data_IF_853542508662
#
_entry.id   IF_853542508662
#
_cell.length_a   1.000
_cell.length_b   1.000
_cell.length_c   1.000
_cell.angle_alpha   90.00
_cell.angle_beta   90.00
_cell.angle_gamma   90.00
#
_symmetry.space_group_name_H-M   'P 1'
#
loop_
_entity.id
_entity.type
_entity.pdbx_description
1 polymer ?
#
# COMPACT_ATOMS: atom_id res chain seq x y z
N UNK A 1 19.86 18.52 -6.91
CA UNK A 1 18.92 17.83 -5.96
C UNK A 1 20.89 16.69 -5.84
N UNK A 2 21.48 16.16 -6.76
CA UNK A 2 22.58 15.78 -6.21
C UNK A 2 23.93 16.10 -5.01
N UNK A 3 23.52 17.83 -5.27
CA UNK A 3 24.04 18.33 -4.41
C UNK A 3 23.24 18.52 -2.94
N UNK A 4 22.06 18.38 -2.84
CA UNK A 4 21.42 17.56 -1.58
C UNK A 4 21.71 16.63 -1.31
N UNK A 5 21.80 15.05 -1.81
CA UNK A 5 22.21 14.42 -1.56
C UNK A 5 23.76 13.67 -0.79
N UNK A 6 24.64 14.83 -1.21
CA UNK A 6 26.07 14.86 -0.69
C UNK A 6 25.89 15.56 0.67
N UNK A 7 25.21 15.98 0.94
CA UNK A 7 24.96 16.68 2.50
C UNK A 7 24.50 16.10 3.31
N UNK A 8 25.26 14.84 3.62
CA UNK A 8 24.80 14.44 5.24
C UNK A 8 24.15 14.76 6.24
N UNK A 9 24.89 16.20 6.68
CA UNK A 9 24.41 16.60 8.00
C UNK A 9 22.61 17.29 7.88
N UNK A 10 22.89 17.78 6.53
CA UNK A 10 21.26 17.90 6.10
C UNK A 10 20.32 16.99 6.04
N UNK A 11 20.90 15.93 5.21
CA UNK A 11 19.47 14.30 5.15
C UNK A 11 19.30 13.90 6.64
N UNK A 12 20.29 14.25 7.99
CA UNK A 12 20.35 13.90 9.02
C UNK A 12 19.10 15.08 9.78
N UNK A 13 19.25 15.70 9.43
CA UNK A 13 18.55 17.08 10.43
C UNK A 13 17.09 16.88 9.32
N UNK A 14 16.98 16.78 8.35
CA UNK A 14 15.02 16.10 7.76
C UNK A 14 15.16 14.79 7.95
N UNK A 15 15.87 14.15 8.58
CA UNK A 15 15.45 12.43 8.70
C UNK A 15 14.81 12.56 10.25
N UNK A 16 15.73 13.41 11.21
CA UNK A 16 15.41 13.40 12.65
C UNK A 16 13.95 14.43 12.58
N UNK A 17 13.69 15.52 11.95
CA UNK A 17 12.83 16.38 11.55
C UNK A 17 11.02 15.73 11.32
N UNK A 18 11.48 14.28 10.66
CA UNK A 18 10.58 13.92 10.01
C UNK A 18 10.59 12.59 10.98
N UNK A 19 11.04 11.90 11.37
CA UNK A 19 11.04 11.22 12.77
C UNK A 19 10.20 11.61 14.26
N UNK A 20 10.11 13.28 14.32
CA UNK A 20 9.78 13.95 15.34
C UNK A 20 8.55 14.12 14.90
N UNK A 21 7.93 14.39 13.26
CA UNK A 21 6.85 14.95 12.87
C UNK A 21 5.69 14.14 13.40
N UNK A 22 4.48 14.47 13.89
CA UNK A 22 3.27 13.97 14.43
C UNK A 22 2.50 14.95 13.62
N UNK A 23 1.13 14.22 12.86
CA UNK A 23 0.41 15.01 11.92
C UNK A 23 -0.99 15.49 13.09
N UNK A 24 -1.30 16.27 12.51
CA UNK A 24 -2.55 16.90 14.03
C UNK A 24 -3.76 17.43 13.00
N UNK A 25 -4.85 16.35 13.12
CA UNK A 25 -4.50 15.56 14.02
C UNK A 25 -4.42 14.48 14.11
N UNK A 26 -3.64 13.44 15.55
CA UNK A 26 -2.95 12.45 15.17
C UNK A 26 -3.90 11.05 15.92
N UNK A 27 -5.49 10.95 16.18
CA UNK A 27 -5.73 10.58 16.84
C UNK A 27 -6.34 9.00 16.25
N UNK A 28 -5.53 8.06 16.81
CA UNK A 28 -5.90 6.61 16.23
C UNK A 28 -6.92 5.62 17.15
N UNK A 29 -8.13 6.48 17.69
CA UNK A 29 -8.82 5.96 18.89
C UNK A 29 -9.75 4.50 18.01
N UNK A 30 -10.10 5.09 16.87
CA UNK A 30 -11.40 3.76 16.09
C UNK A 30 -10.35 2.52 16.06
N UNK A 31 -9.02 2.70 15.48
CA UNK A 31 -8.70 1.34 15.01
C UNK A 31 -8.06 0.55 15.86
N UNK A 32 -7.80 1.55 17.32
CA UNK A 32 -7.19 1.16 18.28
C UNK A 32 -8.29 0.33 19.74
N UNK A 33 -9.43 0.93 19.23
CA UNK A 33 -10.36 0.44 20.21
C UNK A 33 -10.73 -0.82 20.14
N UNK A 34 -11.40 -1.71 21.29
CA UNK A 34 -11.49 -3.13 21.24
C UNK A 34 -11.98 -3.90 20.34
N UNK A 35 -13.03 -3.21 19.14
CA UNK A 35 -13.74 -4.00 18.03
C UNK A 35 -12.75 -3.86 16.87
N UNK A 36 -11.57 -3.47 17.09
CA UNK A 36 -10.50 -3.01 15.72
C UNK A 36 -9.68 -3.12 16.21
N UNK A 37 -9.38 -3.77 17.17
CA UNK A 37 -7.27 -3.65 17.33
C UNK A 37 -6.55 -5.15 17.17
N UNK A 38 -7.85 -5.91 17.01
CA UNK A 38 -7.14 -7.59 16.06
C UNK A 38 -7.39 -7.38 14.37
N UNK A 39 -7.88 -6.10 13.83
CA UNK A 39 -7.72 -5.89 12.38
C UNK A 39 -6.43 -5.19 12.40
N UNK A 40 -5.88 -5.06 13.28
CA UNK A 40 -4.66 -4.35 12.97
C UNK A 40 -2.93 -5.35 12.91
N UNK A 41 -2.49 -5.26 11.87
CA UNK A 41 -1.26 -6.06 11.57
C UNK A 41 -0.13 -5.66 12.71
N UNK A 42 -0.26 -4.45 12.74
CA UNK A 42 0.73 -3.65 13.71
C UNK A 42 0.07 -2.93 14.83
N UNK A 43 0.19 -3.10 16.36
CA UNK A 43 -0.07 -1.63 16.57
C UNK A 43 0.85 -0.30 16.79
N UNK A 44 2.02 -0.54 16.37
CA UNK A 44 2.58 0.85 15.78
C UNK A 44 1.97 1.41 14.53
N UNK A 45 1.28 0.70 14.19
CA UNK A 45 1.38 1.37 12.37
C UNK A 45 -0.30 1.37 12.45
N UNK A 46 -1.56 2.02 12.90
CA UNK A 46 -2.92 2.38 12.79
C UNK A 46 -3.16 3.29 12.02
N UNK A 47 -4.08 3.32 11.45
CA UNK A 47 -4.29 4.54 10.40
C UNK A 47 -5.28 5.88 11.33
N UNK A 48 -5.18 6.60 11.27
CA UNK A 48 -5.55 8.35 11.95
C UNK A 48 -7.46 7.81 11.67
N UNK A 49 -7.75 8.78 12.68
CA UNK A 49 -9.37 8.79 12.58
C UNK A 49 -9.68 9.83 11.28
N UNK A 50 -9.17 10.63 11.15
CA UNK A 50 -9.39 11.59 10.42
C UNK A 50 -9.18 11.52 8.72
N UNK A 51 -8.39 10.90 8.32
CA UNK A 51 -8.11 9.55 7.09
C UNK A 51 -8.01 8.18 7.28
N UNK A 52 -9.31 7.83 7.29
CA UNK A 52 -8.86 6.02 7.45
C UNK A 52 -10.32 6.28 6.09
N UNK A 53 -10.20 5.26 5.30
CA UNK A 53 -10.91 4.76 4.44
C UNK A 53 -12.14 4.28 5.38
N UNK A 54 -13.03 4.53 4.68
CA UNK A 54 -14.64 3.50 5.28
C UNK A 54 -15.19 2.65 4.61
N UNK A 55 -15.30 1.05 5.19
CA UNK A 55 -16.01 0.38 4.58
C UNK A 55 -17.84 0.76 4.89
N UNK A 56 -18.26 0.37 3.64
CA UNK A 56 -20.19 0.06 3.95
C UNK A 56 -20.59 -1.19 4.99
N UNK A 57 -20.95 -0.63 5.70
CA UNK A 57 -20.93 -1.72 6.80
C UNK A 57 -22.39 -2.44 6.95
N UNK A 58 -22.97 -2.12 6.15
CA UNK A 58 -24.32 -3.13 5.43
C UNK A 58 -23.73 -3.97 4.36
N UNK A 59 -22.86 -3.89 3.56
CA UNK A 59 -21.93 -5.02 2.68
C UNK A 59 -21.16 -5.72 3.52
N UNK A 60 -20.97 -5.00 4.61
CA UNK A 60 -19.46 -6.32 5.40
C UNK A 60 -20.03 -7.22 6.50
N UNK A 61 -19.53 -7.95 6.60
CA UNK A 61 -19.90 -9.39 7.11
C UNK A 61 -19.99 -9.37 8.24
N UNK A 62 -18.61 -8.30 9.12
CA UNK A 62 -18.72 -8.26 10.61
C UNK A 62 -19.23 -7.04 10.66
N UNK A 63 -20.52 -6.19 10.20
CA UNK A 63 -21.20 -5.03 10.16
C UNK A 63 -20.24 -3.80 11.21
N UNK A 64 -19.19 -3.89 10.38
CA UNK A 64 -18.03 -2.46 10.94
C UNK A 64 -17.45 -1.87 9.68
N UNK A 65 -16.86 -0.65 9.63
CA UNK A 65 -16.71 -0.10 8.57
C UNK A 65 -15.37 0.50 8.47
N UNK A 66 -14.26 -0.37 9.35
CA UNK A 66 -13.25 -0.14 9.48
C UNK A 66 -12.15 -1.44 8.81
N UNK A 67 -11.22 -0.68 8.10
CA UNK A 67 -10.67 -1.15 7.74
C UNK A 67 -8.74 -0.14 8.19
N UNK A 68 -7.93 -0.93 7.74
CA UNK A 68 -6.83 -0.35 8.41
C UNK A 68 -5.95 0.06 7.06
N UNK A 69 -6.53 1.22 6.28
CA UNK A 69 -6.04 1.79 5.57
C UNK A 69 -6.42 3.30 5.11
N UNK A 70 -5.60 4.10 4.56
CA UNK A 70 -5.98 5.34 4.13
C UNK A 70 -5.59 5.92 2.89
N UNK A 71 -6.77 7.06 2.18
CA UNK A 71 -6.35 7.02 1.18
C UNK A 71 -5.43 8.08 1.14
N UNK A 72 -4.45 8.38 -0.06
CA UNK A 72 -3.47 9.07 -0.27
C UNK A 72 -3.85 10.25 -1.36
N UNK A 73 -3.71 11.59 -0.91
CA UNK A 73 -4.29 12.89 -1.77
C UNK A 73 -3.10 13.39 -2.25
N UNK A 74 -3.33 13.53 -3.56
CA UNK A 74 -2.25 14.00 -4.58
C UNK A 74 -2.66 15.46 -4.94
N UNK A 75 -3.05 15.94 -5.89
CA UNK A 75 -3.63 17.73 -6.02
C UNK A 75 -4.75 17.72 -6.06
N UNK A 76 -5.72 16.83 -6.06
CA UNK A 76 -7.14 16.77 -6.68
C UNK A 76 -7.47 16.04 -4.71
N UNK A 77 -7.85 16.52 -3.59
CA UNK A 77 -8.55 16.21 -2.45
C UNK A 77 -9.75 15.40 -2.13
N UNK A 78 -10.39 15.56 -3.40
CA UNK A 78 -11.50 14.50 -3.80
C UNK A 78 -11.66 13.50 -4.05
N UNK A 79 -10.24 12.81 -4.91
CA UNK A 79 -9.93 11.98 -5.48
C UNK A 79 -8.49 11.46 -5.08
N UNK A 80 -8.56 10.66 -4.00
CA UNK A 80 -7.19 10.05 -3.69
C UNK A 80 -6.62 8.89 -4.70
N UNK A 81 -5.24 9.41 -4.79
CA UNK A 81 -4.72 8.95 -6.09
C UNK A 81 -4.06 8.08 -5.40
N UNK A 82 -3.76 7.45 -4.28
CA UNK A 82 -3.67 5.49 -3.79
C UNK A 82 -4.46 5.86 -2.86
N UNK A 83 -4.65 4.55 -2.33
CA UNK A 83 -4.57 3.78 -1.02
C UNK A 83 -3.46 3.03 -0.54
N UNK A 84 -3.23 3.56 0.89
CA UNK A 84 -2.29 2.98 1.38
C UNK A 84 -2.89 1.76 2.41
N UNK A 85 -2.83 1.04 2.01
CA UNK A 85 -3.08 -0.54 3.04
C UNK A 85 -1.81 -1.36 4.21
N UNK A 86 -2.80 -2.01 5.36
CA UNK A 86 -1.46 -2.80 5.54
C UNK A 86 -1.92 -3.88 4.42
N UNK A 87 -0.49 -5.19 4.70
CA UNK A 87 -1.25 -6.44 4.19
C UNK A 87 -2.06 -7.31 4.21
N UNK A 88 -2.94 -7.73 3.92
CA UNK A 88 -4.44 -8.27 4.86
C UNK A 88 -4.13 -9.44 5.57
N UNK A 89 -4.36 -9.84 7.03
CA UNK A 89 -4.75 -10.78 8.16
C UNK A 89 -5.88 -11.47 7.12
N UNK A 90 -5.76 -12.70 7.75
CA UNK A 90 -6.96 -13.45 7.43
C UNK A 90 -8.07 -13.34 7.65
N UNK A 91 -8.25 -12.42 8.68
CA UNK A 91 -9.70 -12.38 9.52
C UNK A 91 -9.86 -10.95 8.56
N UNK A 92 -9.15 -10.25 7.59
CA UNK A 92 -8.95 -9.10 6.92
C UNK A 92 -9.31 -8.96 5.29
N UNK A 93 -9.47 -10.37 4.93
CA UNK A 93 -9.23 -10.28 3.32
C UNK A 93 -10.41 -10.15 3.00
N UNK A 94 -11.58 -10.18 2.96
CA UNK A 94 -12.78 -9.67 3.46
C UNK A 94 -13.16 -8.52 3.17
N UNK A 95 -12.84 -8.10 4.62
CA UNK A 95 -12.92 -5.69 4.63
C UNK A 95 -11.53 -5.82 3.30
N UNK A 96 -10.93 -6.53 2.84
CA UNK A 96 -9.95 -5.95 1.29
C UNK A 96 -10.63 -5.97 0.43
N UNK A 97 -10.91 -7.33 -0.02
CA UNK A 97 -11.68 -7.43 -1.58
C UNK A 97 -12.77 -6.38 -1.24
N UNK A 98 -13.62 -5.90 -0.20
CA UNK A 98 -14.86 -4.82 -0.10
C UNK A 98 -13.65 -3.36 -0.10
N UNK A 99 -12.91 -3.45 -0.06
CA UNK A 99 -12.25 -1.97 -0.23
C UNK A 99 -12.16 -1.83 -1.46
N UNK A 100 -11.56 -2.75 -2.25
CA UNK A 100 -10.78 -2.94 -3.26
C UNK A 100 -12.14 -2.59 -4.82
N UNK A 101 -13.46 -3.52 -3.84
CA UNK A 101 -14.47 -2.51 -5.03
C UNK A 101 -15.09 -1.89 -4.64
N UNK A 102 -15.18 -1.57 -3.26
CA UNK A 102 -16.15 0.08 -2.94
C UNK A 102 -15.24 1.34 -3.20
N UNK A 103 -13.59 1.08 -3.66
CA UNK A 103 -12.89 2.22 -3.99
C UNK A 103 -13.09 2.16 -5.84
N UNK A 104 -13.66 1.68 -6.21
CA UNK A 104 -13.15 1.33 -7.57
C UNK A 104 -12.08 0.20 -8.39
N UNK A 105 -10.83 0.26 -7.12
CA UNK A 105 -9.61 -0.04 -7.42
C UNK A 105 -9.50 -1.13 -8.70
N UNK A 106 -8.20 -1.28 -9.81
CA UNK A 106 -8.29 -1.81 -10.72
C UNK A 106 -6.57 -2.04 -10.52
N UNK A 107 -6.27 -1.41 -9.44
CA UNK A 107 -4.67 -1.87 -9.71
C UNK A 107 -4.00 -2.29 -8.02
N UNK A 108 -3.63 -2.87 -7.99
CA UNK A 108 -2.82 -3.65 -6.35
C UNK A 108 -1.48 -4.06 -6.58
N UNK A 109 -0.70 -3.41 -5.66
CA UNK A 109 0.57 -3.34 -5.78
C UNK A 109 0.88 -3.23 -3.82
N UNK A 110 1.62 -4.91 -4.44
CA UNK A 110 2.26 -5.74 -3.21
C UNK A 110 3.90 -5.18 -3.00
N UNK A 111 4.21 -4.90 -2.41
CA UNK A 111 5.41 -4.51 -2.00
C UNK A 111 6.39 -5.35 -0.79
N UNK A 112 5.52 -7.21 -0.53
CA UNK A 112 6.10 -7.66 0.58
C UNK A 112 6.07 -9.15 0.31
N UNK A 113 6.80 -10.08 0.19
CA UNK A 113 6.65 -11.32 0.64
C UNK A 113 5.95 -11.98 1.38
N UNK A 114 4.89 -12.71 1.16
CA UNK A 114 4.13 -13.44 2.37
C UNK A 114 4.68 -13.91 3.43
N UNK A 115 6.27 -13.65 3.64
CA UNK A 115 6.94 -14.27 5.14
C UNK A 115 8.52 -13.70 5.10
N UNK A 116 9.06 -13.26 6.18
CA UNK A 116 10.28 -12.86 6.16
C UNK A 116 11.01 -13.17 6.95
N UNK A 117 12.13 -13.89 7.18
CA UNK A 117 12.83 -14.09 8.18
C UNK A 117 11.72 -14.93 9.27
N UNK A 118 10.81 -15.69 8.90
CA UNK A 118 9.67 -16.58 9.61
C UNK A 118 8.39 -15.48 10.04
N UNK A 119 8.87 -14.51 9.61
CA UNK A 119 7.85 -13.19 10.52
C UNK A 119 6.75 -13.22 8.94
N UNK A 120 5.36 -13.76 9.30
CA UNK A 120 4.35 -13.55 8.35
C UNK A 120 3.97 -12.18 7.91
N UNK A 121 4.09 -11.32 7.00
CA UNK A 121 4.30 -9.66 6.44
C UNK A 121 2.55 -9.75 5.93
N UNK A 122 2.67 -10.72 5.03
CA UNK A 122 0.77 -11.23 4.37
C UNK A 122 0.40 -12.46 4.36
N UNK A 123 -0.82 -12.07 4.65
CA UNK A 123 -1.76 -13.43 4.30
C UNK A 123 -2.55 -13.60 2.47
N UNK A 124 -2.23 -14.66 2.33
CA UNK A 124 -2.28 -14.65 0.61
C UNK A 124 -3.77 -14.30 0.63
N UNK A 125 -4.05 -13.72 -0.22
CA UNK A 125 -5.12 -12.95 -0.61
C UNK A 125 -6.23 -13.30 -1.44
N UNK A 126 -5.68 -13.87 -2.60
CA UNK A 126 -5.86 -14.35 -3.54
C UNK A 126 -6.04 -16.01 -4.49
N UNK A 127 -7.19 -16.75 -4.88
CA UNK A 127 -6.35 -18.05 -5.09
C UNK A 127 -5.35 -18.42 -5.89
N UNK A 128 -4.79 -19.90 -5.77
CA UNK A 128 -3.61 -20.08 -6.45
C UNK A 128 -3.89 -20.37 -7.92
N UNK A 129 -5.06 -21.33 -7.69
CA UNK A 129 -5.66 -22.08 -9.30
C UNK A 129 -7.81 -21.41 -9.06
N UNK A 130 -7.41 -21.14 -10.54
CA UNK A 130 -9.10 -21.14 -10.57
C UNK A 130 -9.52 -19.88 -9.60
N UNK A 131 -10.80 -20.08 -8.72
CA UNK A 131 -11.61 -19.04 -7.90
C UNK A 131 -11.84 -18.96 -6.60
N UNK A 132 -11.36 -18.11 -5.83
CA UNK A 132 -11.88 -18.47 -4.50
C UNK A 132 -12.94 -17.53 -4.31
N UNK A 133 -14.14 -17.46 -3.26
CA UNK A 133 -14.85 -16.39 -2.78
C UNK A 133 -15.28 -16.11 -1.26
N UNK A 134 -14.45 -14.56 -1.59
CA UNK A 134 -14.32 -13.52 -0.37
C UNK A 134 -15.73 -12.88 -0.06
N UNK A 135 -16.43 -13.93 0.95
CA UNK A 135 -17.68 -13.34 1.08
C UNK A 135 -18.53 -13.41 0.06
N UNK A 136 -18.92 -11.89 -0.57
CA UNK A 136 -19.77 -11.94 -1.99
C UNK A 136 -18.74 -11.33 -3.09
N UNK A 137 -17.23 -11.72 -2.83
CA UNK A 137 -16.73 -11.16 -3.90
C UNK A 137 -15.88 -12.68 -4.79
N UNK A 138 -16.14 -12.86 -5.54
CA UNK A 138 -15.41 -14.12 -6.34
C UNK A 138 -14.30 -13.15 -6.85
N UNK A 139 -13.15 -14.01 -6.77
CA UNK A 139 -11.89 -13.63 -6.66
C UNK A 139 -11.12 -14.81 -8.32
N UNK A 140 -11.11 -14.88 -9.43
CA UNK A 140 -10.89 -15.87 -10.18
C UNK A 140 -9.47 -15.30 -10.71
N UNK A 141 -8.39 -15.88 -10.50
CA UNK A 141 -7.03 -15.72 -11.04
C UNK A 141 -7.18 -16.46 -12.04
N UNK A 142 -7.05 -15.33 -13.26
CA UNK A 142 -7.19 -15.33 -15.20
C UNK A 142 -5.51 -15.60 -15.28
N UNK A 143 -4.94 -15.34 -14.78
CA UNK A 143 -3.23 -15.08 -15.30
C UNK A 143 -2.13 -15.13 -14.27
N UNK A 144 -1.50 -15.48 -14.15
CA UNK A 144 -0.11 -15.01 -13.22
C UNK A 144 1.29 -15.13 -14.60
N UNK A 145 1.79 -13.88 -14.71
CA UNK A 145 3.40 -13.86 -15.08
C UNK A 145 4.20 -13.47 -14.10
N UNK A 146 5.73 -13.99 -14.20
CA UNK A 146 6.71 -14.11 -13.66
C UNK A 146 7.89 -13.42 -14.56
N UNK A 147 7.86 -11.59 -14.63
CA UNK A 147 8.44 -11.27 -15.19
C UNK A 147 10.00 -11.35 -15.01
N UNK A 148 10.75 -11.30 -13.55
CA UNK A 148 11.88 -12.17 -12.77
C UNK A 148 11.93 -12.41 -11.94
N UNK A 149 13.20 -12.63 -11.14
CA UNK A 149 12.98 -12.88 -10.10
C UNK A 149 12.47 -12.05 -8.51
N UNK A 150 12.54 -10.73 -8.82
CA UNK A 150 12.28 -9.79 -7.98
C UNK A 150 10.54 -9.37 -8.10
N UNK A 151 9.97 -9.73 -9.12
CA UNK A 151 8.47 -9.38 -9.47
C UNK A 151 7.80 -10.34 -10.18
N UNK A 152 6.27 -10.27 -10.05
CA UNK A 152 5.59 -10.92 -10.85
C UNK A 152 4.31 -10.29 -10.90
N UNK A 153 3.31 -10.47 -11.83
CA UNK A 153 1.78 -9.82 -12.37
C UNK A 153 1.11 -10.80 -12.35
N UNK A 154 -0.02 -10.68 -11.46
CA UNK A 154 -1.26 -11.40 -11.60
C UNK A 154 -2.66 -10.52 -11.63
N UNK A 155 -3.24 -11.07 -13.08
CA UNK A 155 -4.62 -10.32 -13.36
C UNK A 155 -6.01 -11.45 -12.47
N UNK A 156 -6.94 -10.72 -12.17
CA UNK A 156 -7.98 -11.31 -11.50
C UNK A 156 -9.15 -10.99 -12.16
N UNK A 157 -9.94 -11.66 -12.36
CA UNK A 157 -11.21 -11.31 -12.90
C UNK A 157 -12.40 -11.22 -11.37
N UNK A 158 -12.72 -9.88 -10.81
CA UNK A 158 -13.18 -10.19 -9.78
C UNK A 158 -14.47 -10.05 -10.09
N UNK A 159 -15.62 -10.34 -9.47
CA UNK A 159 -17.06 -10.54 -9.42
C UNK A 159 -17.73 -10.46 -7.61
N UNK A 160 -18.82 -9.27 -7.92
CA UNK A 160 -19.84 -9.02 -6.94
C UNK A 160 -20.51 -10.34 -6.95
N UNK A 161 -20.81 -11.50 -6.56
CA UNK A 161 -22.06 -11.99 -6.44
C UNK A 161 -23.88 -11.54 -6.50
N UNK A 162 -23.69 -10.81 -5.43
CA UNK A 162 -24.76 -9.68 -5.57
C UNK A 162 -25.53 -9.03 -6.00
N UNK A 163 -24.67 -8.06 -7.12
CA UNK A 163 -24.84 -7.10 -8.51
C UNK A 163 -24.71 -8.13 -9.84
N UNK A 164 -23.94 -9.11 -9.88
CA UNK A 164 -23.19 -9.77 -10.57
C UNK A 164 -22.35 -8.72 -11.53
N UNK A 165 -21.76 -7.26 -11.41
CA UNK A 165 -21.26 -6.35 -11.45
C UNK A 165 -19.71 -7.18 -12.00
N UNK A 166 -19.03 -7.18 -12.58
CA UNK A 166 -17.56 -7.45 -12.41
C UNK A 166 -16.53 -6.28 -13.40
N UNK A 167 -15.16 -7.03 -12.64
CA UNK A 167 -14.21 -6.17 -13.23
C UNK A 167 -12.94 -6.92 -13.11
N UNK A 168 -11.73 -6.10 -13.81
CA UNK A 168 -10.18 -6.95 -14.25
C UNK A 168 -9.56 -6.19 -12.81
N UNK A 169 -8.42 -6.80 -11.93
CA UNK A 169 -8.04 -6.21 -11.13
C UNK A 169 -6.48 -7.27 -11.44
N UNK A 170 -5.61 -6.03 -11.54
CA UNK A 170 -4.28 -6.27 -11.84
C UNK A 170 -2.99 -6.10 -10.26
N UNK A 171 -2.86 -6.77 -9.74
CA UNK A 171 -1.55 -7.41 -8.79
C UNK A 171 -0.36 -7.25 -9.32
N UNK A 172 0.69 -6.00 -9.15
CA UNK A 172 1.98 -6.10 -8.99
C UNK A 172 2.21 -6.56 -7.79
N UNK A 173 2.96 -7.74 -8.07
CA UNK A 173 3.87 -8.49 -6.50
C UNK A 173 5.29 -8.11 -6.61
N UNK A 174 5.74 -7.08 -5.76
CA UNK A 174 6.98 -7.42 -5.71
C UNK A 174 7.82 -8.00 -4.39
N UNK A 175 9.18 -8.90 -4.46
CA UNK A 175 9.15 -10.16 -4.05
C UNK A 175 10.30 -9.62 -2.96
N UNK A 176 11.00 -8.83 -3.23
CA UNK A 176 12.71 -8.35 -3.45
C UNK A 176 12.40 -7.08 -2.75
N UNK A 177 11.83 -6.80 -1.97
CA UNK A 177 11.41 -5.70 -1.16
C UNK A 177 11.57 -6.23 0.26
N UNK A 178 12.64 -6.69 1.00
CA UNK A 178 12.98 -7.35 2.33
C UNK A 178 12.85 -5.97 3.47
N UNK A 179 11.81 -6.33 4.33
CA UNK A 179 11.86 -5.59 5.65
C UNK A 179 13.12 -5.14 6.19
N UNK A 180 13.60 -4.07 6.27
CA UNK A 180 15.15 -3.09 6.36
C UNK A 180 16.40 -3.12 5.41
N UNK A 181 15.66 -3.54 4.30
CA UNK A 181 16.95 -3.41 3.09
C UNK A 181 16.11 -2.39 1.45
N UNK A 182 16.68 -2.00 1.31
CA UNK A 182 16.40 -1.10 -0.22
C UNK A 182 16.92 -1.69 -0.96
N UNK A 183 16.43 -2.00 -2.35
CA UNK A 183 16.59 -2.67 -3.75
C UNK A 183 18.26 -1.82 -4.15
N UNK A 184 19.11 -2.60 -4.62
CA UNK A 184 20.42 -2.00 -5.14
C UNK A 184 20.36 -1.11 -6.26
N UNK A 185 18.78 -1.29 -6.38
CA UNK A 185 19.05 -0.29 -7.93
C UNK A 185 17.55 0.69 -7.58
N UNK A 186 17.71 2.16 -7.65
CA UNK A 186 16.18 2.97 -7.59
C UNK A 186 15.83 2.66 -8.84
N UNK A 187 16.06 1.79 -9.86
CA UNK A 187 15.24 1.63 -11.17
C UNK A 187 13.63 1.26 -11.14
N UNK A 188 14.03 0.34 -10.17
CA UNK A 188 12.41 -0.22 -10.18
C UNK A 188 11.47 -0.21 -9.14
N UNK A 189 11.59 1.20 -8.53
CA UNK A 189 10.82 1.74 -7.51
C UNK A 189 10.04 3.35 -7.65
N UNK A 190 10.50 3.46 -8.91
CA UNK A 190 10.32 5.01 -9.31
C UNK A 190 8.87 5.29 -10.01
N UNK A 191 7.71 4.00 -9.84
CA UNK A 191 6.63 4.41 -10.16
C UNK A 191 5.32 4.59 -8.95
N UNK A 192 6.56 4.66 -7.39
CA UNK A 192 5.62 4.73 -6.59
C UNK A 192 6.24 5.79 -5.38
N UNK A 193 5.31 6.59 -5.41
CA UNK A 193 5.73 8.02 -4.40
C UNK A 193 4.30 8.46 -4.29
N UNK A 194 3.58 8.97 -3.30
CA UNK A 194 4.77 9.14 -1.71
C UNK A 194 3.16 9.41 -0.89
N UNK A 195 3.60 9.71 0.67
CA UNK A 195 3.19 10.66 1.86
C UNK A 195 1.20 10.09 2.22
N UNK A 196 1.14 10.54 2.92
CA UNK A 196 -0.04 10.36 4.23
C UNK A 196 0.36 9.07 4.71
N UNK A 197 0.92 8.65 5.37
CA UNK A 197 0.77 7.17 6.46
C UNK A 197 2.06 7.77 7.28
N UNK A 198 1.68 7.89 9.03
CA UNK A 198 3.24 7.79 9.76
C UNK A 198 3.41 6.46 9.83
N UNK A 199 5.23 6.41 9.69
CA UNK A 199 5.69 5.38 9.48
C UNK A 199 6.35 4.07 8.38
N UNK A 200 5.64 4.76 6.80
CA UNK A 200 6.01 4.46 6.09
C UNK A 200 7.06 4.64 5.65
N UNK A 201 8.15 5.09 5.81
CA UNK A 201 9.83 5.11 6.01
C UNK A 201 10.10 4.74 7.44
N UNK A 202 11.25 3.71 7.16
CA UNK A 202 11.44 3.07 8.63
C UNK A 202 12.58 3.10 8.91
N UNK A 203 13.70 3.55 7.77
CA UNK A 203 14.98 3.80 8.07
C UNK A 203 15.15 4.70 6.88
N UNK A 204 16.70 5.58 6.95
CA UNK A 204 17.48 6.04 6.96
C UNK A 204 17.53 5.98 4.94
N UNK A 205 17.88 4.71 4.89
CA UNK A 205 18.27 4.74 3.25
C UNK A 205 17.26 4.51 2.85
N UNK A 206 15.76 3.94 3.47
CA UNK A 206 14.38 4.39 2.65
C UNK A 206 13.81 5.62 1.88
N UNK A 207 14.50 7.06 3.22
CA UNK A 207 14.35 7.72 2.95
C UNK A 207 15.13 8.62 2.01
N UNK A 208 16.27 8.26 1.84
CA UNK A 208 17.79 8.76 1.10
C UNK A 208 17.35 7.85 -0.93
N UNK A 209 17.03 7.16 -0.63
CA UNK A 209 16.43 6.48 -1.57
C UNK A 209 15.26 6.85 -2.14
N UNK A 210 14.26 7.48 -1.71
CA UNK A 210 12.94 8.47 -2.18
C UNK A 210 13.24 9.51 -2.45
N UNK A 211 14.37 10.00 -2.27
CA UNK A 211 14.94 11.54 -2.52
C UNK A 211 15.85 11.02 -3.94
N UNK A 212 16.14 10.26 -4.19
CA UNK A 212 16.92 9.85 -5.10
C UNK A 212 15.93 9.61 -6.35
N UNK A 213 15.14 8.86 -5.97
CA UNK A 213 14.03 8.44 -7.09
C UNK A 213 13.47 9.68 -7.69
N UNK A 214 13.02 11.06 -6.71
CA UNK A 214 12.58 11.94 -7.17
C UNK A 214 13.61 13.18 -7.94
N UNK A 215 14.72 12.72 -7.68
CA UNK A 215 16.24 13.32 -8.42
C UNK A 215 16.14 13.34 -9.68
N UNK A 216 16.37 11.82 -9.82
CA UNK A 216 16.48 11.50 -11.23
C UNK A 216 15.29 11.51 -12.59
N UNK A 217 14.01 11.53 -11.59
CA UNK A 217 12.41 11.88 -12.24
C UNK A 217 12.59 13.04 -12.97
N UNK A 218 12.83 13.77 -11.97
CA UNK A 218 12.82 15.69 -12.25
C UNK A 218 13.75 16.00 -13.19
N UNK A 219 15.10 15.12 -12.97
CA UNK A 219 15.88 15.46 -14.16
C UNK A 219 15.51 14.79 -15.66
N UNK A 220 15.11 13.90 -15.58
CA UNK A 220 14.31 12.86 -16.88
C UNK A 220 13.40 13.61 -17.30
N UNK A 221 12.62 14.37 -16.72
CA UNK A 221 11.54 15.43 -17.12
C UNK A 221 12.32 16.43 -17.87
N UNK A 222 13.14 17.04 -17.00
CA UNK A 222 13.60 18.60 -17.44
C UNK A 222 14.38 18.32 -18.71
N UNK A 223 14.73 16.73 -19.19
CA UNK A 223 15.70 16.91 -20.59
C UNK A 223 14.85 16.08 -21.15
N UNK A 224 13.79 15.84 -21.08
CA UNK A 224 12.13 15.70 -22.24
C UNK A 224 11.39 16.68 -22.66
N UNK A 225 11.46 17.82 -22.11
CA UNK A 225 11.32 19.63 -22.26
C UNK A 225 11.81 19.48 -23.58
N UNK A 226 11.17 20.12 -25.19
CA UNK A 226 11.91 20.82 -25.74
C UNK A 226 12.54 22.03 -25.01
N UNK A 227 13.54 22.34 -25.85
CA UNK A 227 14.56 23.70 -25.35
C UNK A 227 13.72 24.74 -25.94
#
# INVERSE_FOLDING_TARGET
MEDHLKNKNRLEREWEALCSYQAEPSACSVGRGEPNAKKNRSDAVVVYDHSRIHLKAENNHGNSDYINASPIMDHDPRNPTYISSQGPLLSTVVDFWQMVWESGCVVVVMLTPLSENGVKQCHPYWPDEGSDVYHVYEVNLVSEHIWCEDFLVRSFYLKNLQTNETRTVTQFHFLSWMDRGIPNSARTLLDFRRDQRAGMVQTKEQFEFALTAVAEEVNAILKALPQ
#
